data_IF_633370896435
#
_entry.id   IF_633370896435
#
_cell.length_a   1.000
_cell.length_b   1.000
_cell.length_c   1.000
_cell.angle_alpha   90.00
_cell.angle_beta   90.00
_cell.angle_gamma   90.00
#
_symmetry.space_group_name_H-M   'P 1'
#
loop_
_entity.id
_entity.type
_entity.pdbx_description
1 polymer ?
#
# COMPACT_ATOMS: atom_id res chain seq x y z
N UNK A 1 -15.49 24.57 8.57
CA UNK A 1 -16.51 23.48 8.47
C UNK A 1 -16.34 21.80 8.52
N UNK A 2 -15.18 21.32 8.05
CA UNK A 2 -15.17 20.01 8.29
C UNK A 2 -15.29 19.37 9.94
N UNK A 3 -15.14 20.23 10.73
CA UNK A 3 -14.82 20.04 12.41
C UNK A 3 -16.34 20.10 13.35
N UNK A 4 -17.55 21.04 11.86
CA UNK A 4 -18.60 20.65 12.84
C UNK A 4 -19.66 19.80 12.29
N UNK A 5 -19.19 18.67 11.16
CA UNK A 5 -19.84 18.01 10.70
C UNK A 5 -19.72 16.51 11.27
N UNK A 6 -18.33 16.66 11.36
CA UNK A 6 -17.63 15.66 12.60
C UNK A 6 -18.29 15.68 13.88
N UNK A 7 -18.74 16.50 14.46
CA UNK A 7 -19.04 16.80 15.88
C UNK A 7 -20.71 16.85 15.41
N UNK A 8 -21.91 16.87 14.28
CA UNK A 8 -23.21 16.47 14.41
C UNK A 8 -23.10 15.03 14.06
N UNK A 9 -21.62 14.31 13.06
CA UNK A 9 -21.97 13.06 13.06
C UNK A 9 -21.83 12.45 14.58
N UNK A 10 -21.08 12.56 15.15
CA UNK A 10 -21.06 11.86 16.25
C UNK A 10 -22.35 12.05 17.50
N UNK A 11 -22.65 12.91 17.54
CA UNK A 11 -23.81 13.58 17.92
C UNK A 11 -24.98 12.50 17.50
N UNK A 12 -25.06 12.62 16.40
CA UNK A 12 -26.17 11.58 15.78
C UNK A 12 -25.74 9.59 16.32
N UNK A 13 -24.75 9.72 16.10
CA UNK A 13 -24.12 8.21 16.66
C UNK A 13 -24.79 7.97 17.90
N UNK A 14 -24.07 9.23 18.62
CA UNK A 14 -24.46 9.03 20.30
C UNK A 14 -25.86 8.88 20.53
N UNK A 15 -26.79 9.72 20.04
CA UNK A 15 -28.27 9.50 19.98
C UNK A 15 -28.68 8.26 19.45
N UNK A 16 -28.47 7.96 18.79
CA UNK A 16 -28.71 5.97 18.09
C UNK A 16 -28.13 5.10 19.29
N UNK A 17 -27.39 5.37 19.86
CA UNK A 17 -26.30 4.12 20.95
C UNK A 17 -27.20 4.11 22.28
N UNK A 18 -27.28 5.72 22.80
CA UNK A 18 -28.68 5.90 23.89
C UNK A 18 -29.89 5.20 23.82
N UNK A 19 -30.89 5.45 22.38
CA UNK A 19 -31.98 5.14 22.27
C UNK A 19 -32.16 3.17 22.32
N UNK A 20 -30.72 2.76 22.01
CA UNK A 20 -30.89 1.62 21.79
C UNK A 20 -30.15 0.81 23.28
N UNK A 21 -29.32 1.26 23.66
CA UNK A 21 -29.25 0.40 25.42
C UNK A 21 -29.70 0.85 26.06
N UNK A 22 -30.98 1.90 25.80
CA UNK A 22 -31.67 2.51 27.19
C UNK A 22 -30.90 3.31 28.24
N UNK A 23 -29.46 3.94 27.72
CA UNK A 23 -28.73 4.61 28.50
C UNK A 23 -28.35 5.93 28.63
N UNK A 24 -28.43 6.88 29.35
CA UNK A 24 -28.87 8.43 29.23
C UNK A 24 -27.79 8.80 28.50
N UNK A 25 -28.13 9.71 27.84
CA UNK A 25 -27.06 10.35 26.62
C UNK A 25 -25.96 11.01 26.91
N UNK A 26 -25.82 11.35 28.15
CA UNK A 26 -24.56 12.19 29.13
C UNK A 26 -24.10 10.48 29.67
N UNK A 27 -24.50 9.63 29.60
CA UNK A 27 -23.24 8.67 30.42
C UNK A 27 -22.77 7.45 29.35
N UNK A 28 -22.95 8.50 28.29
CA UNK A 28 -21.96 7.80 26.91
C UNK A 28 -20.83 8.89 26.62
N UNK A 29 -19.89 8.51 26.50
CA UNK A 29 -18.47 9.11 26.19
C UNK A 29 -18.11 8.83 24.78
N UNK A 30 -18.41 9.85 23.63
CA UNK A 30 -17.42 9.09 22.64
C UNK A 30 -16.67 9.63 21.95
N UNK A 31 -14.98 9.44 21.98
CA UNK A 31 -13.47 9.81 22.52
C UNK A 31 -13.39 10.68 21.05
N UNK A 32 -13.30 12.01 20.97
CA UNK A 32 -12.85 13.00 19.83
C UNK A 32 -10.98 13.40 20.47
N UNK A 33 -11.32 12.45 21.80
CA UNK A 33 -9.58 12.17 21.80
C UNK A 33 -8.50 11.47 20.94
N UNK A 34 -9.23 9.93 20.99
CA UNK A 34 -8.62 9.15 20.00
C UNK A 34 -7.98 9.71 18.66
N UNK A 35 -9.05 10.66 17.96
CA UNK A 35 -8.68 10.95 16.23
C UNK A 35 -8.26 11.89 16.28
N UNK A 36 -7.85 12.86 18.01
CA UNK A 36 -7.06 13.70 18.10
C UNK A 36 -5.53 13.40 18.09
N UNK A 37 -5.86 12.48 19.22
CA UNK A 37 -4.01 11.54 19.33
C UNK A 37 -3.62 10.99 18.69
N UNK A 38 -4.75 9.93 17.76
CA UNK A 38 -4.06 9.34 16.19
C UNK A 38 -3.16 10.72 14.97
N UNK A 39 -4.07 12.00 14.92
CA UNK A 39 -3.39 13.17 13.92
C UNK A 39 -2.39 13.73 14.88
N UNK A 40 -2.29 13.85 15.83
CA UNK A 40 -0.72 14.50 16.43
C UNK A 40 0.24 13.32 16.56
N UNK A 41 0.06 12.01 16.75
CA UNK A 41 0.61 11.02 16.44
C UNK A 41 1.61 10.68 14.76
N UNK A 42 0.16 11.02 13.69
CA UNK A 42 0.48 10.95 12.47
C UNK A 42 2.05 11.95 12.13
N UNK A 43 1.48 13.45 12.53
CA UNK A 43 2.19 14.78 12.29
C UNK A 43 3.20 14.46 13.13
N UNK A 44 3.81 13.99 14.05
CA UNK A 44 4.88 13.49 14.74
C UNK A 44 5.51 12.68 14.38
N UNK A 45 5.11 11.37 13.51
CA UNK A 45 5.86 10.56 12.68
C UNK A 45 6.10 10.80 11.55
N UNK A 46 5.63 11.90 10.39
CA UNK A 46 6.09 12.71 9.84
C UNK A 46 7.19 13.33 9.97
N UNK A 47 7.51 14.05 11.16
CA UNK A 47 8.55 15.16 11.40
C UNK A 47 9.64 14.11 11.63
N UNK A 48 9.67 12.59 12.29
CA UNK A 48 10.95 12.17 12.57
C UNK A 48 11.20 11.69 11.30
N UNK A 49 10.17 11.01 10.05
CA UNK A 49 10.56 10.91 8.88
C UNK A 49 11.17 11.87 8.23
N UNK A 50 11.24 13.14 8.22
CA UNK A 50 11.98 13.92 7.27
C UNK A 50 13.14 14.33 8.12
N UNK A 51 13.35 13.89 9.35
CA UNK A 51 14.65 14.04 9.87
C UNK A 51 15.20 12.96 9.85
N UNK A 52 14.49 11.95 9.33
CA UNK A 52 15.60 10.54 8.84
C UNK A 52 16.46 10.90 7.77
N UNK A 53 15.42 11.25 6.65
CA UNK A 53 15.75 11.97 5.25
C UNK A 53 16.98 13.05 5.57
N UNK A 54 16.93 13.65 6.66
CA UNK A 54 17.73 15.02 6.54
C UNK A 54 19.10 14.06 7.16
N UNK A 55 18.87 13.29 8.12
CA UNK A 55 20.21 12.85 8.44
C UNK A 55 20.79 11.95 8.19
N UNK A 56 20.13 10.68 6.94
CA UNK A 56 20.80 10.01 5.92
C UNK A 56 21.52 10.96 5.07
N UNK A 57 21.21 12.49 4.75
CA UNK A 57 21.63 12.68 3.64
C UNK A 57 23.20 13.87 4.30
N UNK A 58 22.73 14.21 5.56
CA UNK A 58 24.22 14.95 6.17
C UNK A 58 25.11 13.69 6.73
N UNK A 59 24.67 11.69 6.58
CA UNK A 59 25.89 11.38 6.56
C UNK A 59 25.79 10.95 8.37
N UNK A 60 24.94 11.37 9.04
CA UNK A 60 24.18 10.94 10.20
C UNK A 60 23.69 9.60 10.76
N UNK A 61 24.57 8.59 9.88
CA UNK A 61 24.35 6.96 10.50
C UNK A 61 24.11 6.84 11.69
N UNK A 62 24.41 7.02 12.80
CA UNK A 62 23.73 6.87 14.19
C UNK A 62 22.78 7.55 14.55
N UNK A 63 22.43 8.70 14.26
CA UNK A 63 21.55 9.04 14.98
C UNK A 63 20.33 8.50 13.78
N UNK A 64 20.59 8.26 12.47
CA UNK A 64 19.19 7.75 11.44
C UNK A 64 19.00 6.20 12.08
N UNK A 65 19.77 5.79 12.67
CA UNK A 65 19.25 4.57 13.23
C UNK A 65 18.72 4.51 14.51
N UNK A 66 18.54 5.67 15.24
CA UNK A 66 18.27 5.73 16.10
C UNK A 66 16.41 6.38 15.93
N UNK A 67 16.87 6.99 14.70
CA UNK A 67 14.89 7.40 14.04
C UNK A 67 14.37 6.73 14.14
N UNK A 68 14.98 5.74 12.87
CA UNK A 68 14.20 4.19 12.08
C UNK A 68 13.54 3.74 13.46
N UNK A 69 14.66 3.24 14.66
CA UNK A 69 13.90 2.08 15.41
C UNK A 69 12.64 3.26 16.52
N UNK A 70 12.25 4.41 16.21
CA UNK A 70 11.48 5.28 16.89
C UNK A 70 10.00 5.23 15.70
N UNK A 71 10.41 5.76 14.35
CA UNK A 71 9.09 5.77 13.65
C UNK A 71 8.73 4.14 13.96
N UNK A 72 10.00 3.25 13.71
CA UNK A 72 9.00 1.48 13.25
C UNK A 72 8.51 1.52 14.94
N UNK A 73 8.68 1.90 16.47
CA UNK A 73 7.91 1.52 17.51
C UNK A 73 6.32 2.62 17.19
N UNK A 74 6.55 3.52 16.32
CA UNK A 74 4.87 4.59 16.31
C UNK A 74 4.52 3.67 15.45
N UNK A 75 4.94 3.53 13.98
CA UNK A 75 3.92 2.61 13.39
C UNK A 75 3.36 1.41 13.72
N UNK A 76 4.44 0.63 14.69
CA UNK A 76 3.82 -0.64 15.00
C UNK A 76 2.62 -0.28 15.87
N UNK A 77 2.54 0.81 16.52
CA UNK A 77 1.40 0.91 17.36
C UNK A 77 0.07 1.32 16.39
N UNK A 78 0.10 1.55 15.33
CA UNK A 78 -1.57 2.45 14.66
C UNK A 78 -2.11 1.40 14.50
N UNK A 79 -3.71 1.81 14.21
CA UNK A 79 -4.89 1.06 14.04
C UNK A 79 -4.91 0.43 12.12
N UNK A 80 -4.34 1.41 11.84
CA UNK A 80 -3.87 1.46 10.29
C UNK A 80 -2.91 0.00 9.81
N UNK A 81 -3.19 -0.94 10.15
CA UNK A 81 -1.73 -1.60 9.45
C UNK A 81 -1.74 -1.46 8.52
N UNK A 82 -2.36 -1.52 7.36
CA UNK A 82 -1.84 -1.08 6.03
C UNK A 82 -0.80 -0.10 6.01
N UNK A 83 -1.24 1.15 6.41
CA UNK A 83 -0.25 2.53 6.99
C UNK A 83 0.62 2.14 7.45
N UNK A 84 0.77 1.45 8.31
CA UNK A 84 2.12 1.17 9.19
C UNK A 84 3.28 0.37 8.35
N UNK A 85 2.45 -1.03 7.50
CA UNK A 85 3.08 -1.57 6.85
C UNK A 85 4.03 -0.51 5.64
N UNK A 86 3.09 0.40 4.82
CA UNK A 86 3.53 1.14 3.97
C UNK A 86 4.99 2.09 4.62
N UNK A 87 4.99 3.06 5.68
CA UNK A 87 5.85 3.73 6.48
C UNK A 87 6.82 2.60 6.58
N UNK A 88 6.83 1.58 7.13
CA UNK A 88 7.57 1.20 7.58
C UNK A 88 9.30 0.52 6.26
N UNK A 89 8.20 0.24 5.07
CA UNK A 89 8.97 -0.19 4.12
C UNK A 89 9.58 0.85 3.61
N UNK A 90 8.77 2.32 3.77
CA UNK A 90 9.84 3.72 3.52
C UNK A 90 10.56 3.84 4.03
N UNK A 91 10.97 4.08 5.31
CA UNK A 91 11.75 4.01 6.15
C UNK A 91 13.03 3.05 5.68
N UNK A 92 12.70 2.15 5.74
CA UNK A 92 13.74 0.85 5.14
C UNK A 92 14.71 1.54 4.33
N UNK A 93 13.88 1.80 2.78
CA UNK A 93 13.84 2.45 1.62
C UNK A 93 15.09 4.05 1.67
N UNK A 94 14.23 4.60 2.99
CA UNK A 94 15.32 6.16 3.19
C UNK A 94 16.69 5.26 3.64
N UNK A 95 16.77 4.83 4.70
CA UNK A 95 17.49 3.93 5.49
C UNK A 95 18.93 3.67 4.85
N UNK A 96 18.54 2.35 3.60
CA UNK A 96 19.20 1.85 2.51
C UNK A 96 19.76 2.72 1.43
N UNK A 97 19.31 4.01 1.24
CA UNK A 97 19.43 5.08 0.22
C UNK A 97 18.61 4.86 -0.75
N UNK A 98 17.60 3.99 -1.08
CA UNK A 98 16.71 3.43 -2.09
C UNK A 98 16.14 5.05 -2.54
N UNK A 99 15.92 5.57 -1.80
CA UNK A 99 14.62 6.91 -1.70
C UNK A 99 15.72 8.17 -1.50
N UNK A 100 15.26 9.23 -2.17
CA UNK A 100 16.44 10.57 -1.77
C UNK A 100 15.13 11.59 -2.62
N UNK A 101 15.24 12.54 -1.39
CA UNK A 101 14.61 14.07 -1.70
C UNK A 101 15.18 14.86 -3.15
N UNK A 102 14.28 15.37 -3.43
CA UNK A 102 14.80 16.04 -4.70
C UNK A 102 15.40 17.57 -4.13
N UNK A 103 14.94 18.22 -2.93
CA UNK A 103 15.54 18.79 -2.31
C UNK A 103 15.58 18.30 -1.26
N UNK A 104 16.29 19.16 -0.25
CA UNK A 104 16.83 19.12 1.21
C UNK A 104 17.14 20.57 1.50
N UNK A 105 16.47 20.95 2.99
CA UNK A 105 15.90 19.45 3.98
C UNK A 105 14.60 19.21 3.97
N UNK A 106 14.43 18.03 3.73
CA UNK A 106 13.22 17.99 4.23
C UNK A 106 12.19 17.95 5.15
N UNK A 107 10.88 18.39 4.81
CA UNK A 107 9.89 18.93 5.68
C UNK A 107 8.90 18.19 5.69
N UNK A 108 8.49 18.17 7.05
CA UNK A 108 6.73 17.56 7.29
C UNK A 108 5.89 17.52 6.35
N UNK A 109 5.93 18.74 5.77
CA UNK A 109 5.18 18.77 4.66
C UNK A 109 4.81 17.95 3.22
N UNK A 110 6.34 17.55 3.34
CA UNK A 110 6.38 16.89 1.85
C UNK A 110 6.71 15.13 1.96
N UNK A 111 6.08 14.79 3.01
CA UNK A 111 6.07 13.40 3.66
C UNK A 111 5.07 12.26 3.03
N UNK A 112 3.72 13.59 2.80
CA UNK A 112 3.05 12.75 2.29
C UNK A 112 3.06 12.28 0.69
N UNK A 113 3.52 13.19 0.01
CA UNK A 113 3.65 13.22 -1.38
C UNK A 113 4.91 12.44 -1.61
N UNK A 114 6.04 11.86 -0.76
CA UNK A 114 7.38 11.37 -1.13
C UNK A 114 6.32 9.70 -0.77
N UNK A 115 5.99 9.75 0.30
CA UNK A 115 5.56 8.61 0.82
C UNK A 115 4.33 7.48 -0.43
N UNK A 116 3.26 9.21 -0.75
CA UNK A 116 2.24 8.28 -2.18
C UNK A 116 3.34 7.92 -3.42
N UNK A 117 4.72 9.18 -3.58
CA UNK A 117 5.24 8.70 -4.69
C UNK A 117 6.28 6.72 -4.68
N UNK A 118 6.65 6.75 -3.52
CA UNK A 118 7.25 5.68 -3.13
C UNK A 118 6.07 4.53 -3.22
N UNK A 119 5.14 4.30 -2.52
CA UNK A 119 4.39 3.48 -2.95
C UNK A 119 4.03 3.34 -4.25
N UNK A 120 3.81 4.25 -5.22
CA UNK A 120 2.66 4.13 -6.76
C UNK A 120 4.43 3.33 -7.41
N UNK A 121 5.50 4.17 -6.87
CA UNK A 121 7.21 3.27 -8.25
C UNK A 121 6.81 1.78 -7.64
N UNK A 122 6.56 1.59 -6.30
CA UNK A 122 7.27 0.13 -5.79
C UNK A 122 5.71 -0.97 -5.88
N UNK A 123 4.76 -0.45 -6.20
CA UNK A 123 3.41 -0.92 -6.78
C UNK A 123 4.10 -1.14 -8.34
N UNK A 124 4.48 -0.29 -9.51
CA UNK A 124 4.94 -0.64 -10.69
C UNK A 124 5.96 -1.23 -10.91
N UNK A 125 6.59 -1.06 -9.51
CA UNK A 125 8.08 -2.76 -9.57
C UNK A 125 7.33 -4.00 -9.45
N UNK A 126 7.00 -4.29 -8.74
CA UNK A 126 6.13 -5.39 -8.18
C UNK A 126 4.82 -5.87 -9.42
N UNK A 127 4.53 -5.21 -10.06
CA UNK A 127 3.84 -5.38 -11.34
C UNK A 127 4.65 -5.94 -12.09
N UNK A 128 5.69 -5.13 -12.78
CA UNK A 128 6.59 -5.56 -13.63
C UNK A 128 7.40 -7.20 -13.21
N UNK A 129 7.50 -7.12 -11.81
CA UNK A 129 8.69 -7.74 -11.51
C UNK A 129 7.46 -9.32 -11.65
N UNK A 130 6.12 -9.37 -11.49
CA UNK A 130 5.15 -10.13 -11.56
C UNK A 130 5.33 -10.78 -13.00
N UNK A 131 4.78 -9.63 -13.71
CA UNK A 131 4.90 -9.54 -15.29
C UNK A 131 6.12 -10.46 -16.06
N UNK A 132 7.46 -10.19 -15.45
CA UNK A 132 8.72 -10.79 -15.79
C UNK A 132 8.63 -12.47 -15.46
N UNK A 133 8.26 -12.76 -14.06
CA UNK A 133 8.03 -13.96 -14.01
C UNK A 133 7.31 -15.07 -14.64
N UNK A 134 6.11 -14.34 -15.12
CA UNK A 134 5.20 -14.86 -15.92
C UNK A 134 5.13 -14.41 -17.36
N UNK A 135 6.25 -13.89 -17.78
CA UNK A 135 6.32 -13.73 -19.45
C UNK A 135 5.02 -13.13 -19.75
N UNK A 136 4.86 -11.94 -19.09
CA UNK A 136 3.59 -11.02 -19.25
C UNK A 136 4.37 -9.39 -19.98
N UNK A 137 5.42 -9.38 -20.25
CA UNK A 137 6.00 -7.89 -20.20
C UNK A 137 6.07 -7.51 -21.97
N UNK A 138 5.84 -8.49 -22.90
CA UNK A 138 5.57 -8.29 -24.48
C UNK A 138 4.63 -9.12 -25.27
N UNK A 139 3.43 -9.28 -24.43
CA UNK A 139 2.32 -9.51 -24.98
C UNK A 139 1.70 -8.88 -25.31
N UNK A 140 0.69 -8.98 -26.61
CA UNK A 140 -0.38 -7.57 -26.70
C UNK A 140 -1.38 -6.94 -25.96
N UNK A 141 -1.46 -7.81 -24.88
CA UNK A 141 -2.51 -7.21 -23.77
C UNK A 141 -1.87 -7.08 -22.19
N UNK A 142 -0.61 -6.15 -22.68
CA UNK A 142 0.51 -5.92 -21.10
C UNK A 142 -0.08 -5.08 -20.81
N UNK A 143 -0.39 -4.38 -21.30
CA UNK A 143 -1.04 -3.00 -20.36
C UNK A 143 -2.07 -3.27 -19.77
N UNK A 144 -3.11 -3.92 -20.09
CA UNK A 144 -4.28 -4.32 -19.35
C UNK A 144 -3.94 -5.28 -18.23
N UNK A 145 -3.23 -5.67 -18.10
CA UNK A 145 -2.22 -6.40 -16.60
C UNK A 145 -2.76 -5.52 -15.71
N UNK A 146 -1.46 -4.21 -15.91
CA UNK A 146 -2.01 -3.49 -15.14
C UNK A 146 -3.11 -2.70 -14.73
N UNK A 147 -4.51 -2.14 -15.53
CA UNK A 147 -5.54 -1.53 -15.60
C UNK A 147 -5.91 -2.77 -14.77
N UNK A 148 -6.36 -4.12 -15.03
CA UNK A 148 -7.55 -4.50 -14.12
C UNK A 148 -6.44 -5.21 -12.34
N UNK A 149 -5.01 -5.20 -12.14
CA UNK A 149 -4.54 -5.27 -10.90
C UNK A 149 -4.93 -3.49 -9.99
N UNK A 150 -4.82 -2.65 -10.62
CA UNK A 150 -5.34 -1.29 -10.41
C UNK A 150 -6.72 -1.12 -10.19
N UNK A 151 -7.79 -1.86 -10.84
CA UNK A 151 -9.02 -1.62 -10.50
C UNK A 151 -9.80 -2.51 -9.49
N UNK A 152 -8.79 -3.55 -9.03
CA UNK A 152 -9.08 -4.83 -8.58
C UNK A 152 -9.95 -4.72 -7.01
N UNK A 153 -11.07 -4.68 -6.78
CA UNK A 153 -11.47 -5.06 -5.22
C UNK A 153 -10.94 -6.17 -4.74
N UNK A 154 -10.55 -6.21 -3.47
CA UNK A 154 -9.76 -7.20 -2.45
C UNK A 154 -10.56 -7.77 -2.18
N UNK A 155 -10.71 -9.22 -2.66
CA UNK A 155 -11.62 -10.28 -2.28
C UNK A 155 -12.34 -10.33 -2.91
N UNK A 156 -12.62 -9.79 -4.00
CA UNK A 156 -13.64 -10.21 -5.34
C UNK A 156 -12.90 -10.95 -6.43
N UNK A 157 -14.61 -11.93 -6.88
CA UNK A 157 -13.56 -12.31 -8.69
C UNK A 157 -13.95 -11.14 -9.62
N UNK A 158 -13.23 -10.23 -10.47
CA UNK A 158 -13.81 -9.34 -10.90
C UNK A 158 -12.60 -8.94 -11.90
N UNK A 159 -11.14 -9.95 -12.25
CA UNK A 159 -10.17 -9.46 -12.52
C UNK A 159 -10.54 -10.04 -14.36
N UNK A 160 -11.36 -10.50 -14.42
CA UNK A 160 -12.14 -11.27 -15.59
C UNK A 160 -13.75 -10.59 -16.15
N UNK A 161 -14.25 -9.81 -15.78
CA UNK A 161 -15.30 -9.43 -16.18
C UNK A 161 -15.70 -8.89 -17.31
N UNK A 162 -14.48 -8.32 -18.04
CA UNK A 162 -14.64 -7.76 -19.60
C UNK A 162 -13.67 -9.06 -20.36
N UNK A 163 -13.57 -10.18 -20.03
CA UNK A 163 -12.50 -11.02 -20.74
C UNK A 163 -11.32 -10.62 -20.88
N UNK A 164 -10.77 -9.49 -20.12
CA UNK A 164 -9.10 -9.28 -20.40
C UNK A 164 -8.31 -10.66 -19.65
N UNK A 165 -8.67 -11.18 -18.53
CA UNK A 165 -7.82 -11.77 -18.01
C UNK A 165 -7.68 -13.20 -18.87
N UNK A 166 -8.62 -13.02 -19.52
CA UNK A 166 -8.48 -14.88 -20.37
C UNK A 166 -7.61 -14.37 -21.59
N UNK A 167 -7.99 -13.20 -22.28
CA UNK A 167 -6.88 -12.64 -23.38
C UNK A 167 -5.82 -12.47 -23.09
N UNK A 168 -5.26 -11.80 -21.75
CA UNK A 168 -3.46 -12.49 -21.14
C UNK A 168 -3.58 -13.24 -21.22
N UNK A 169 -4.49 -14.76 -20.85
CA UNK A 169 -3.34 -16.21 -20.40
C UNK A 169 -3.34 -16.75 -21.56
N UNK A 170 -4.63 -16.16 -22.37
CA UNK A 170 -4.31 -16.75 -24.00
C UNK A 170 -2.94 -16.67 -25.08
N UNK A 171 -2.93 -14.98 -24.52
CA UNK A 171 -1.56 -14.85 -25.31
C UNK A 171 -0.27 -15.04 -24.28
N UNK A 172 -0.34 -15.17 -22.99
CA UNK A 172 1.20 -15.39 -22.76
C UNK A 172 1.09 -16.63 -22.36
N UNK A 173 0.42 -17.83 -22.68
CA UNK A 173 0.46 -19.13 -23.04
C UNK A 173 1.12 -19.46 -24.16
N UNK A 174 1.14 -18.64 -25.41
CA UNK A 174 2.04 -18.63 -26.46
C UNK A 174 3.57 -18.29 -26.44
N UNK A 175 3.99 -17.76 -25.21
CA UNK A 175 5.26 -17.30 -25.64
C UNK A 175 6.14 -17.23 -24.27
N UNK A 176 5.33 -18.17 -22.91
CA UNK A 176 5.74 -18.02 -21.69
C UNK A 176 7.20 -19.20 -21.53
N UNK A 177 7.27 -19.98 -22.35
CA UNK A 177 8.34 -20.96 -22.93
C UNK A 177 9.86 -20.09 -22.71
N UNK A 178 9.35 -18.91 -23.57
CA UNK A 178 10.39 -17.81 -24.31
C UNK A 178 10.96 -16.89 -23.24
N UNK A 179 9.49 -16.09 -23.03
CA UNK A 179 9.53 -14.91 -22.45
C UNK A 179 9.38 -14.87 -20.79
N UNK A 180 9.06 -15.88 -20.08
CA UNK A 180 8.84 -15.63 -18.57
C UNK A 180 10.35 -15.85 -18.22
N UNK A 181 10.86 -15.00 -16.93
CA UNK A 181 11.67 -15.29 -16.16
C UNK A 181 12.47 -16.58 -15.69
N UNK A 182 10.69 -17.01 -14.94
CA UNK A 182 11.33 -17.95 -14.07
C UNK A 182 11.07 -19.48 -14.85
N UNK A 183 12.47 -20.42 -14.40
CA UNK A 183 12.94 -21.17 -14.60
C UNK A 183 11.36 -22.76 -14.75
N UNK A 184 10.74 -22.87 -13.24
CA UNK A 184 10.26 -23.39 -13.48
C UNK A 184 8.73 -22.85 -14.48
N UNK A 185 8.31 -22.19 -14.25
CA UNK A 185 7.51 -21.48 -15.18
C UNK A 185 7.40 -21.77 -16.65
N UNK A 186 8.70 -21.87 -16.83
CA UNK A 186 9.13 -21.87 -18.38
C UNK A 186 8.78 -23.51 -18.67
N UNK A 187 9.42 -23.98 -17.47
CA UNK A 187 8.73 -25.74 -17.76
C UNK A 187 7.48 -26.41 -17.85
N UNK A 188 6.20 -25.77 -17.43
CA UNK A 188 5.47 -25.77 -16.86
C UNK A 188 4.71 -26.40 -18.77
N UNK A 189 4.18 -27.40 -18.42
CA UNK A 189 2.67 -27.74 -19.67
C UNK A 189 1.60 -26.75 -19.63
N UNK A 190 1.42 -26.26 -20.82
CA UNK A 190 0.37 -24.82 -21.31
C UNK A 190 -0.75 -24.75 -20.29
N UNK A 191 -1.26 -26.11 -19.95
CA UNK A 191 -2.29 -26.30 -19.43
C UNK A 191 -2.03 -25.72 -18.39
N UNK A 192 -1.28 -26.51 -16.98
CA UNK A 192 -0.72 -25.95 -16.38
C UNK A 192 -0.26 -24.56 -15.76
N UNK A 193 0.14 -23.82 -16.54
CA UNK A 193 0.40 -22.55 -16.99
C UNK A 193 -0.47 -21.71 -17.03
N UNK A 194 -1.98 -21.77 -17.66
CA UNK A 194 -2.79 -20.91 -17.50
C UNK A 194 -3.75 -21.13 -16.45
N UNK A 195 -3.80 -22.33 -16.44
CA UNK A 195 -4.63 -22.89 -14.45
C UNK A 195 -3.49 -21.99 -13.29
N UNK A 196 -2.29 -21.95 -13.41
CA UNK A 196 -1.70 -21.07 -11.90
C UNK A 196 -1.60 -20.20 -12.47
N UNK A 197 -1.29 -19.20 -13.52
CA UNK A 197 -1.02 -18.02 -13.79
C UNK A 197 -2.93 -17.30 -13.31
N UNK A 198 -4.06 -17.58 -13.50
CA UNK A 198 -4.84 -16.94 -13.86
C UNK A 198 -5.11 -17.28 -12.12
N UNK A 199 -4.86 -18.39 -11.21
CA UNK A 199 -4.85 -18.32 -9.61
C UNK A 199 -4.12 -17.53 -8.70
N UNK A 200 -2.50 -17.32 -9.49
CA UNK A 200 -1.46 -16.54 -9.05
C UNK A 200 -2.03 -15.00 -9.06
N UNK A 201 -2.46 -14.76 -10.20
CA UNK A 201 -2.88 -13.34 -10.34
C UNK A 201 -4.24 -12.30 -9.75
N UNK A 202 -5.12 -13.42 -9.39
CA UNK A 202 -6.04 -12.98 -8.38
C UNK A 202 -5.49 -12.81 -6.97
N UNK A 203 -4.82 -13.93 -6.38
CA UNK A 203 -3.70 -13.71 -5.15
C UNK A 203 -2.69 -12.50 -5.23
N UNK A 204 -2.45 -12.30 -6.73
CA UNK A 204 -1.10 -10.93 -6.58
C UNK A 204 -1.94 -10.03 -6.82
N UNK A 205 -3.04 -9.30 -7.21
CA UNK A 205 -3.76 -8.25 -7.18
C UNK A 205 -4.21 -8.45 -5.68
N UNK A 206 -5.17 -8.97 -5.02
CA UNK A 206 -4.83 -9.09 -3.65
C UNK A 206 -3.85 -8.58 -3.01
N UNK A 207 -3.15 -8.93 -2.84
CA UNK A 207 -1.98 -8.25 -2.41
C UNK A 207 -1.17 -6.97 -2.51
N UNK A 208 -1.25 -6.76 -3.57
CA UNK A 208 -1.06 -5.32 -3.89
C UNK A 208 -2.09 -4.47 -3.76
N UNK A 209 -3.23 -4.73 -3.63
CA UNK A 209 -4.49 -4.12 -3.17
C UNK A 209 -4.25 -3.58 -1.49
N UNK A 210 -3.98 -4.84 -0.94
CA UNK A 210 -3.52 -4.94 0.60
C UNK A 210 -2.45 -4.19 0.88
N UNK A 211 -1.31 -4.16 -0.06
CA UNK A 211 0.01 -3.48 0.20
C UNK A 211 0.10 -1.78 -0.11
N UNK A 212 -0.80 -1.32 -1.51
CA UNK A 212 -0.53 -0.01 -1.40
C UNK A 212 -2.11 0.37 -1.43
#
# INVERSE_FOLDING_TARGET
MFNLLLQFAAIKLKKKIAKRKNIDFTAIDLSMEHVKEIKVSYTYLKQLIAELMNQKHEEQEEKAKKTVKKIKELSDRMDDRKKAEQISKFVDSIFNNDVKAKSYPVRQDDIDELLERYANTSMREDILTYKRKWGLVDIPDSQKVNAIIYNHVQGADDLNIDGDLDAIIREASLVYKTDAEDKEIKSLAKIKYRRKLRETMNKFADDITKKY
#
